data_IF_956016216596
#
_entry.id   IF_956016216596
#
_cell.length_a   1.000
_cell.length_b   1.000
_cell.length_c   1.000
_cell.angle_alpha   90.00
_cell.angle_beta   90.00
_cell.angle_gamma   90.00
#
_symmetry.space_group_name_H-M   'P 1'
#
loop_
_entity.id
_entity.type
_entity.pdbx_description
1 polymer ?
#
# COMPACT_ATOMS: atom_id res chain seq x y z
N UNK A 1 5.59 -7.32 32.96
CA UNK A 1 4.29 -7.17 33.51
C UNK A 1 3.79 -5.98 33.50
N UNK A 2 2.47 -5.25 32.94
CA UNK A 2 1.83 -4.34 32.48
C UNK A 2 2.19 -3.27 33.89
N UNK A 3 2.28 -2.45 33.20
CA UNK A 3 2.17 -1.03 34.13
C UNK A 3 1.04 -0.99 34.39
N UNK A 4 0.49 -0.63 36.08
CA UNK A 4 -0.87 -0.73 36.20
C UNK A 4 -1.91 0.38 36.21
N UNK A 5 -1.09 1.31 35.59
CA UNK A 5 -1.61 2.80 34.69
C UNK A 5 -1.66 2.77 33.70
N UNK A 6 -1.77 2.17 32.86
CA UNK A 6 -2.02 2.63 31.16
C UNK A 6 -3.48 2.08 31.16
N UNK A 7 -4.19 3.30 30.07
CA UNK A 7 -5.36 3.64 30.54
C UNK A 7 -5.71 2.18 28.89
N UNK A 8 -6.80 1.91 29.11
CA UNK A 8 -7.24 0.33 28.46
C UNK A 8 -6.98 0.76 27.07
N UNK A 9 -6.66 0.92 25.93
CA UNK A 9 -6.44 0.79 24.05
C UNK A 9 -8.33 0.42 24.40
N UNK A 10 -8.80 2.35 23.60
CA UNK A 10 -10.24 2.05 23.44
C UNK A 10 -10.57 3.58 22.87
N UNK A 11 -9.99 3.78 21.50
CA UNK A 11 -10.28 5.19 20.87
C UNK A 11 -11.23 5.44 20.36
N UNK A 12 -12.00 6.64 19.75
CA UNK A 12 -12.85 6.83 18.51
C UNK A 12 -12.51 6.47 17.38
N UNK A 13 -13.39 5.31 16.73
CA UNK A 13 -12.99 4.70 15.30
C UNK A 13 -14.39 5.91 14.11
N UNK A 14 -14.14 5.58 13.02
CA UNK A 14 -15.48 5.98 12.35
C UNK A 14 -15.61 4.77 11.70
N UNK A 15 -17.30 5.27 11.08
CA UNK A 15 -17.63 3.83 10.17
C UNK A 15 -19.02 4.55 9.27
N UNK A 16 -19.47 3.71 8.43
CA UNK A 16 -20.17 3.94 8.18
C UNK A 16 -21.37 2.85 8.30
N UNK A 17 -22.53 3.19 8.12
CA UNK A 17 -24.10 1.77 8.91
C UNK A 17 -24.82 2.38 7.85
N UNK A 18 -25.34 0.88 7.73
CA UNK A 18 -26.95 0.86 7.07
C UNK A 18 -28.24 1.63 7.30
N UNK A 19 -28.06 1.48 8.71
CA UNK A 19 -29.18 2.09 9.24
C UNK A 19 -28.94 3.55 9.85
N UNK A 20 -27.73 4.04 9.90
CA UNK A 20 -27.40 5.06 10.34
C UNK A 20 -26.55 6.84 10.00
N UNK A 21 -26.03 6.07 8.68
CA UNK A 21 -24.81 6.49 7.54
C UNK A 21 -23.80 6.74 8.74
N UNK A 22 -22.98 7.66 8.48
CA UNK A 22 -21.53 7.81 9.57
C UNK A 22 -21.86 7.99 10.49
N UNK A 23 -20.80 7.60 11.35
CA UNK A 23 -20.81 7.04 12.95
C UNK A 23 -19.43 7.22 13.38
N UNK A 24 -19.27 7.75 14.66
CA UNK A 24 -18.31 8.20 15.11
C UNK A 24 -18.27 7.19 16.71
N UNK A 25 -17.56 6.38 16.80
CA UNK A 25 -17.81 5.44 18.19
C UNK A 25 -16.95 5.11 18.77
N UNK A 26 -16.57 4.61 20.02
CA UNK A 26 -15.85 4.36 20.82
C UNK A 26 -15.32 2.37 19.84
N UNK A 27 -14.02 1.98 19.72
CA UNK A 27 -14.12 0.57 19.55
C UNK A 27 -14.26 -0.58 20.25
N UNK A 28 -14.46 -0.05 21.61
CA UNK A 28 -15.39 -1.38 22.81
C UNK A 28 -16.92 -1.49 21.76
N UNK A 29 -17.12 -0.11 22.28
CA UNK A 29 -18.90 -0.03 21.78
C UNK A 29 -18.98 -0.68 20.70
N UNK A 30 -18.06 0.01 19.36
CA UNK A 30 -18.03 -0.79 17.65
C UNK A 30 -18.33 -2.37 17.47
N UNK A 31 -17.32 -2.73 18.76
CA UNK A 31 -17.06 -4.24 18.60
C UNK A 31 -18.18 -5.35 19.58
N UNK A 32 -19.18 -4.37 20.49
CA UNK A 32 -19.90 -4.96 21.03
C UNK A 32 -21.67 -4.94 20.10
N UNK A 33 -21.24 -4.23 19.67
CA UNK A 33 -22.93 -4.14 18.86
C UNK A 33 -22.99 -4.35 17.78
N UNK A 34 -21.44 -4.47 16.58
CA UNK A 34 -21.78 -4.55 15.48
C UNK A 34 -20.47 -6.11 15.29
N UNK A 35 -19.43 -6.25 16.12
CA UNK A 35 -18.74 -6.48 16.14
C UNK A 35 -19.13 -8.86 16.07
N UNK A 36 -18.38 -9.65 15.63
CA UNK A 36 -18.92 -10.62 15.36
C UNK A 36 -17.49 -11.58 15.56
N UNK A 37 -18.02 -12.67 15.75
CA UNK A 37 -17.06 -14.22 15.95
C UNK A 37 -16.56 -14.87 14.79
N UNK A 38 -14.92 -14.55 14.62
CA UNK A 38 -14.23 -15.03 13.80
C UNK A 38 -14.63 -16.78 13.45
N UNK A 39 -15.11 -17.50 14.61
CA UNK A 39 -15.79 -18.65 14.34
C UNK A 39 -17.19 -18.98 13.58
N UNK A 40 -18.18 -17.78 13.59
CA UNK A 40 -19.12 -17.75 12.94
C UNK A 40 -18.91 -17.61 11.49
N UNK A 41 -17.75 -17.66 11.26
CA UNK A 41 -17.04 -17.49 9.44
C UNK A 41 -15.85 -18.46 9.26
N UNK A 42 -15.96 -19.13 10.30
CA UNK A 42 -15.26 -20.54 9.45
C UNK A 42 -13.59 -20.00 10.05
N UNK A 43 -13.37 -19.14 10.20
CA UNK A 43 -12.16 -18.97 10.44
C UNK A 43 -10.91 -18.98 11.28
N UNK A 44 -11.41 -19.14 12.55
CA UNK A 44 -10.41 -20.20 13.42
C UNK A 44 -11.92 -21.40 13.65
N UNK A 45 -11.48 -22.28 14.83
CA UNK A 45 -12.31 -22.99 15.29
C UNK A 45 -12.37 -22.74 16.78
N UNK A 46 -13.75 -23.11 17.05
CA UNK A 46 -14.28 -22.90 18.93
C UNK A 46 -13.07 -23.58 18.86
N UNK A 47 -12.62 -23.35 20.41
CA UNK A 47 -12.06 -23.68 21.25
C UNK A 47 -12.15 -23.35 22.78
N UNK A 48 -12.95 -24.60 23.65
CA UNK A 48 -13.29 -24.53 24.58
C UNK A 48 -11.89 -23.85 25.99
N UNK A 49 -12.48 -22.62 26.60
CA UNK A 49 -11.47 -22.08 27.78
C UNK A 49 -11.29 -20.63 27.06
N UNK A 50 -11.41 -20.33 26.05
CA UNK A 50 -10.76 -19.43 25.07
C UNK A 50 -11.76 -18.16 25.58
N UNK A 51 -11.92 -17.02 25.77
CA UNK A 51 -12.31 -15.87 25.62
C UNK A 51 -12.92 -15.37 23.84
N UNK A 52 -13.95 -15.36 24.23
CA UNK A 52 -14.55 -15.06 22.29
C UNK A 52 -14.52 -14.25 22.53
N UNK A 53 -14.07 -13.16 21.11
CA UNK A 53 -13.27 -11.90 21.04
C UNK A 53 -14.31 -11.49 19.63
N UNK A 54 -14.94 -10.49 19.92
CA UNK A 54 -15.77 -10.23 18.43
C UNK A 54 -14.43 -9.41 17.63
N UNK A 55 -14.44 -9.19 16.42
CA UNK A 55 -13.94 -8.22 15.54
C UNK A 55 -14.64 -7.32 14.55
N UNK A 56 -14.75 -6.41 14.15
CA UNK A 56 -15.11 -5.60 12.91
C UNK A 56 -14.77 -5.83 11.38
N UNK A 57 -15.71 -5.75 10.55
CA UNK A 57 -15.61 -5.97 8.95
C UNK A 57 -15.33 -7.45 8.79
N UNK A 58 -15.68 -8.10 9.73
CA UNK A 58 -15.53 -10.00 9.04
C UNK A 58 -15.61 -10.34 7.87
N UNK A 59 -17.12 -9.70 7.52
CA UNK A 59 -18.08 -10.12 6.06
C UNK A 59 -17.05 -9.61 5.28
N UNK A 60 -16.59 -8.69 5.38
CA UNK A 60 -15.83 -8.02 4.12
C UNK A 60 -14.56 -8.71 4.25
N UNK A 61 -13.60 -8.75 5.40
CA UNK A 61 -12.42 -9.22 5.20
C UNK A 61 -12.35 -10.75 4.91
N UNK A 62 -13.40 -11.56 5.21
CA UNK A 62 -13.48 -13.09 4.19
C UNK A 62 -13.33 -12.71 2.64
N UNK A 63 -14.21 -11.81 2.43
CA UNK A 63 -13.85 -11.51 0.82
C UNK A 63 -12.71 -11.54 0.10
N UNK A 64 -12.00 -10.08 0.56
CA UNK A 64 -11.40 -9.94 0.21
C UNK A 64 -9.71 -10.40 0.69
N UNK A 65 -9.79 -11.28 1.72
CA UNK A 65 -9.02 -12.34 1.53
C UNK A 65 -9.40 -13.54 0.43
N UNK A 66 -10.43 -14.28 0.17
CA UNK A 66 -10.73 -15.05 -0.63
C UNK A 66 -10.66 -14.70 -2.28
N UNK A 67 -11.12 -13.71 -2.21
CA UNK A 67 -10.60 -13.03 -3.96
C UNK A 67 -9.18 -13.03 -4.15
N UNK A 68 -8.54 -12.58 -3.19
CA UNK A 68 -7.15 -12.00 -3.15
C UNK A 68 -6.15 -13.69 -3.22
N UNK A 69 -6.41 -14.55 -2.57
CA UNK A 69 -5.77 -15.81 -2.53
C UNK A 69 -5.79 -16.45 -3.70
N UNK A 70 -6.48 -16.21 -4.79
CA UNK A 70 -6.39 -16.73 -5.98
C UNK A 70 -4.89 -16.19 -6.45
N UNK A 71 -4.40 -15.12 -6.33
CA UNK A 71 -3.02 -14.51 -6.98
C UNK A 71 -3.47 -13.86 -8.14
N UNK A 72 -5.00 -13.51 -8.29
CA UNK A 72 -5.43 -13.19 -9.87
C UNK A 72 -5.67 -12.14 -10.06
N UNK A 73 -6.27 -11.43 -9.04
CA UNK A 73 -6.73 -10.60 -8.09
C UNK A 73 -6.02 -9.39 -7.61
N UNK A 74 -6.24 -7.92 -8.38
CA UNK A 74 -5.68 -6.39 -7.94
C UNK A 74 -6.75 -6.04 -7.84
N UNK A 75 -7.44 -5.26 -6.76
CA UNK A 75 -8.20 -4.42 -6.39
C UNK A 75 -8.33 -2.88 -6.83
N UNK A 76 -7.11 -2.43 -7.36
CA UNK A 76 -6.33 -1.34 -8.12
C UNK A 76 -7.89 -0.51 -9.06
N UNK A 77 -8.06 -1.64 -9.94
CA UNK A 77 -9.19 -1.06 -11.24
C UNK A 77 -10.24 -0.80 -10.35
N UNK A 78 -10.96 -2.27 -9.99
CA UNK A 78 -12.36 -1.89 -9.29
C UNK A 78 -11.92 -0.20 -8.36
N UNK A 79 -11.47 -0.46 -7.51
CA UNK A 79 -10.94 0.74 -6.44
C UNK A 79 -11.40 1.89 -7.62
N UNK A 80 -10.63 2.72 -8.64
CA UNK A 80 -10.09 3.44 -9.99
C UNK A 80 -11.24 3.73 -9.99
N UNK A 81 -12.35 2.74 -11.04
CA UNK A 81 -13.36 2.44 -11.73
C UNK A 81 -14.61 2.84 -11.11
N UNK A 82 -14.58 2.31 -9.58
CA UNK A 82 -15.68 3.07 -8.67
C UNK A 82 -15.66 4.26 -8.87
N UNK A 83 -14.68 5.02 -8.26
CA UNK A 83 -14.26 6.67 -7.68
C UNK A 83 -14.36 7.15 -9.03
N UNK A 84 -14.04 6.87 -10.26
CA UNK A 84 -14.34 7.32 -11.40
C UNK A 84 -15.58 8.09 -11.78
N UNK A 85 -16.37 6.48 -11.62
CA UNK A 85 -17.88 6.76 -12.00
C UNK A 85 -19.18 7.46 -10.69
N UNK A 86 -17.96 7.93 -9.78
CA UNK A 86 -18.48 7.93 -8.82
C UNK A 86 -18.47 10.06 -8.43
N UNK A 87 -19.82 10.36 -8.39
CA UNK A 87 -20.11 12.00 -8.67
C UNK A 87 -19.61 13.03 -7.77
N UNK A 88 -17.88 13.04 -7.82
CA UNK A 88 -16.73 13.92 -7.14
C UNK A 88 -16.04 14.40 -7.69
N UNK A 89 -16.19 15.47 -7.75
CA UNK A 89 -14.65 16.47 -8.50
C UNK A 89 -13.78 16.60 -7.15
N UNK A 90 -12.93 16.11 -7.56
CA UNK A 90 -11.67 16.78 -6.06
C UNK A 90 -11.34 17.72 -6.34
N UNK A 91 -11.14 18.22 -7.51
CA UNK A 91 -10.36 19.41 -7.72
C UNK A 91 -11.21 20.69 -7.46
N UNK A 92 -12.89 20.77 -7.98
CA UNK A 92 -13.85 21.58 -7.82
C UNK A 92 -14.00 21.99 -5.94
N UNK A 93 -14.14 20.37 -5.22
CA UNK A 93 -15.02 20.11 -4.01
C UNK A 93 -13.70 20.53 -3.28
N UNK A 94 -12.54 20.11 -3.49
CA UNK A 94 -11.76 20.31 -2.29
C UNK A 94 -10.33 20.82 -2.78
N UNK A 95 -10.11 21.12 -3.84
CA UNK A 95 -9.04 22.22 -4.57
C UNK A 95 -7.91 21.57 -4.90
N UNK A 96 -8.03 20.12 -4.41
CA UNK A 96 -6.77 18.77 -4.53
C UNK A 96 -6.51 18.09 -6.11
N UNK A 97 -5.65 17.77 -6.56
CA UNK A 97 -4.97 16.63 -7.47
C UNK A 97 -4.72 15.67 -7.05
N UNK A 98 -5.69 14.49 -7.16
CA UNK A 98 -6.07 13.02 -6.44
C UNK A 98 -5.21 12.39 -7.16
N UNK A 99 -4.85 12.29 -8.53
CA UNK A 99 -4.12 11.53 -9.55
C UNK A 99 -3.00 10.81 -8.68
N UNK A 100 -2.06 11.82 -8.24
CA UNK A 100 -0.52 11.67 -8.13
C UNK A 100 -0.68 10.78 -6.76
N UNK A 101 -1.69 10.75 -6.47
CA UNK A 101 -1.69 10.17 -5.40
C UNK A 101 -2.07 8.30 -5.04
N UNK A 102 -2.69 8.23 -6.80
CA UNK A 102 -3.06 6.53 -7.00
C UNK A 102 -1.58 6.54 -8.08
N UNK A 103 -0.61 7.22 -8.23
CA UNK A 103 0.60 6.32 -8.57
C UNK A 103 1.86 7.30 -8.70
N UNK A 104 2.81 6.70 -8.37
CA UNK A 104 4.10 7.55 -8.52
C UNK A 104 4.67 8.20 -9.61
N UNK A 105 4.29 7.37 -10.92
CA UNK A 105 5.00 7.57 -12.02
C UNK A 105 4.05 8.35 -12.91
N UNK A 106 3.83 9.35 -13.33
CA UNK A 106 3.06 10.03 -14.72
C UNK A 106 2.56 9.07 -15.31
N UNK A 107 1.46 8.89 -15.66
CA UNK A 107 0.78 8.37 -16.83
C UNK A 107 0.81 8.62 -18.20
N UNK A 108 1.10 9.80 -18.41
CA UNK A 108 1.28 10.16 -19.85
C UNK A 108 2.30 10.13 -20.28
N UNK A 109 3.53 9.82 -19.51
CA UNK A 109 5.42 9.77 -19.51
C UNK A 109 5.67 8.26 -19.73
N UNK A 110 4.44 7.23 -19.03
CA UNK A 110 4.43 6.13 -18.90
C UNK A 110 3.67 5.65 -20.71
N UNK A 111 2.54 6.27 -20.82
CA UNK A 111 2.05 6.02 -22.48
C UNK A 111 3.31 6.74 -23.03
N UNK A 112 3.52 7.65 -23.48
CA UNK A 112 5.12 8.09 -24.80
C UNK A 112 6.03 7.04 -24.48
N UNK A 113 6.38 6.41 -23.19
CA UNK A 113 7.64 5.04 -23.41
C UNK A 113 7.20 4.22 -24.48
N UNK A 114 5.41 3.57 -23.88
CA UNK A 114 5.04 2.23 -24.08
C UNK A 114 5.07 2.89 -25.70
N UNK A 115 4.48 3.79 -26.29
CA UNK A 115 4.48 4.52 -27.75
C UNK A 115 5.64 3.94 -28.37
N UNK A 116 6.83 5.00 -28.06
CA UNK A 116 8.45 4.97 -28.60
C UNK A 116 8.44 3.33 -28.37
N UNK A 117 8.46 2.15 -27.82
CA UNK A 117 8.65 1.03 -27.48
C UNK A 117 7.55 0.15 -28.51
N UNK A 118 6.89 0.24 -28.73
CA UNK A 118 5.65 -0.37 -29.74
C UNK A 118 6.19 -1.19 -30.60
N UNK A 119 7.05 -1.01 -31.52
CA UNK A 119 7.82 -1.85 -32.23
C UNK A 119 8.31 -2.81 -32.08
N UNK A 120 9.25 -2.74 -30.89
CA UNK A 120 9.92 -3.79 -30.41
C UNK A 120 9.34 -4.48 -29.22
N UNK A 121 7.81 -4.20 -28.55
CA UNK A 121 6.99 -4.76 -27.81
C UNK A 121 6.09 -5.62 -28.52
N UNK A 122 5.42 -5.16 -29.90
CA UNK A 122 4.75 -5.83 -30.29
C UNK A 122 4.98 -7.63 -30.89
N UNK A 123 5.89 -7.84 -31.31
CA UNK A 123 6.97 -8.65 -31.93
C UNK A 123 6.32 -9.95 -31.38
N UNK A 124 6.84 -9.56 -29.73
CA UNK A 124 6.97 -10.58 -28.81
C UNK A 124 6.08 -10.45 -27.56
N UNK A 125 4.80 -9.93 -27.64
CA UNK A 125 3.94 -9.98 -27.28
C UNK A 125 3.16 -10.77 -28.47
N UNK A 126 2.69 -10.84 -29.25
CA UNK A 126 1.49 -10.93 -30.88
C UNK A 126 2.02 -12.70 -30.94
N UNK A 127 3.52 -12.77 -30.81
CA UNK A 127 4.09 -14.18 -31.55
C UNK A 127 4.03 -15.25 -30.20
N UNK A 128 3.62 -16.60 -30.40
CA UNK A 128 3.46 -17.84 -29.84
C UNK A 128 4.91 -18.45 -29.77
N UNK A 129 5.23 -17.89 -28.36
CA UNK A 129 6.49 -18.28 -27.87
C UNK A 129 7.17 -19.61 -28.12
N UNK A 130 6.40 -20.56 -28.62
CA UNK A 130 6.67 -21.76 -28.96
C UNK A 130 7.45 -21.99 -30.43
N UNK A 131 6.68 -21.19 -31.08
CA UNK A 131 6.82 -20.89 -32.82
C UNK A 131 8.50 -20.28 -32.95
N UNK A 132 8.64 -19.19 -31.95
CA UNK A 132 9.65 -18.31 -32.02
C UNK A 132 11.11 -19.41 -31.39
N UNK A 133 10.66 -20.27 -30.89
CA UNK A 133 11.89 -21.29 -30.27
C UNK A 133 12.32 -22.36 -30.91
N UNK A 134 10.93 -22.43 -31.70
CA UNK A 134 10.95 -24.22 -32.90
C UNK A 134 11.98 -22.93 -33.59
N UNK A 135 11.82 -22.09 -34.43
CA UNK A 135 12.41 -21.13 -35.34
C UNK A 135 14.21 -21.11 -34.77
N UNK A 136 14.24 -21.37 -33.01
CA UNK A 136 16.02 -20.87 -33.27
C UNK A 136 16.83 -22.39 -33.66
N UNK A 137 16.21 -23.36 -33.81
CA UNK A 137 16.29 -24.70 -33.60
C UNK A 137 17.17 -24.66 -32.07
N UNK A 138 17.58 -24.39 -30.97
CA UNK A 138 18.01 -24.49 -30.13
C UNK A 138 17.58 -25.57 -28.88
N UNK A 139 16.28 -25.86 -29.29
CA UNK A 139 15.55 -27.10 -28.66
C UNK A 139 14.50 -28.17 -29.95
N UNK A 140 14.69 -29.55 -29.60
CA UNK A 140 14.45 -29.71 -31.22
C UNK A 140 12.73 -29.73 -31.24
N UNK A 141 12.04 -29.78 -32.29
CA UNK A 141 10.56 -29.48 -32.10
C UNK A 141 9.31 -30.57 -31.51
N UNK A 142 9.97 -31.98 -31.57
CA UNK A 142 9.80 -32.97 -30.96
C UNK A 142 9.25 -32.15 -29.19
N UNK A 143 10.35 -32.13 -28.95
CA UNK A 143 10.64 -31.94 -27.41
C UNK A 143 9.67 -30.54 -26.79
N UNK A 144 9.73 -29.48 -28.11
CA UNK A 144 9.22 -28.49 -27.66
C UNK A 144 7.31 -28.79 -28.03
N UNK A 145 6.94 -29.58 -28.62
CA UNK A 145 5.42 -29.81 -28.83
C UNK A 145 5.14 -31.21 -27.78
N UNK A 146 6.10 -31.84 -26.80
CA UNK A 146 5.35 -32.39 -26.18
C UNK A 146 5.59 -31.85 -24.72
N UNK A 147 6.31 -30.54 -24.38
CA UNK A 147 5.74 -29.69 -23.13
C UNK A 147 4.67 -29.22 -23.15
N UNK A 148 4.20 -29.14 -22.32
CA UNK A 148 2.53 -28.54 -21.84
C UNK A 148 2.66 -26.87 -22.18
N UNK A 149 1.96 -25.83 -22.58
CA UNK A 149 2.12 -24.67 -22.15
C UNK A 149 1.81 -23.61 -21.22
N UNK A 150 1.11 -24.39 -19.80
CA UNK A 150 2.19 -24.18 -18.74
C UNK A 150 3.13 -24.63 -18.14
N UNK A 151 3.94 -25.65 -18.49
CA UNK A 151 5.43 -25.86 -18.22
C UNK A 151 6.60 -25.65 -19.41
N UNK A 152 6.33 -25.07 -20.34
CA UNK A 152 6.83 -24.47 -21.78
C UNK A 152 8.05 -23.62 -21.04
N UNK A 153 8.21 -22.22 -20.50
CA UNK A 153 8.77 -21.44 -20.18
C UNK A 153 10.16 -21.64 -19.07
N UNK A 154 8.99 -22.64 -18.01
CA UNK A 154 10.51 -22.92 -16.98
C UNK A 154 11.02 -24.62 -17.67
N UNK A 155 10.47 -25.35 -18.47
CA UNK A 155 10.92 -26.34 -18.86
C UNK A 155 12.65 -25.93 -19.91
N UNK A 156 11.99 -25.10 -20.86
CA UNK A 156 13.24 -24.81 -22.18
C UNK A 156 13.98 -23.82 -21.31
N UNK A 157 13.74 -23.07 -20.53
CA UNK A 157 14.61 -22.41 -19.64
C UNK A 157 15.68 -23.06 -18.89
N UNK A 158 15.23 -24.66 -18.37
CA UNK A 158 16.08 -25.59 -17.87
C UNK A 158 16.92 -25.81 -18.91
N UNK A 159 16.17 -26.45 -20.12
CA UNK A 159 17.12 -27.15 -21.31
C UNK A 159 18.44 -26.25 -21.59
N UNK A 160 17.59 -24.80 -22.26
CA UNK A 160 18.48 -24.00 -22.55
C UNK A 160 20.04 -23.43 -21.65
N UNK A 161 19.39 -23.56 -20.10
CA UNK A 161 20.72 -23.02 -19.14
C UNK A 161 21.68 -24.70 -18.57
N UNK A 162 21.39 -25.95 -19.40
CA UNK A 162 21.91 -26.80 -19.13
C UNK A 162 22.98 -26.58 -20.48
N UNK A 163 22.23 -26.70 -21.55
CA UNK A 163 22.60 -26.58 -22.94
C UNK A 163 23.77 -25.34 -22.49
N UNK A 164 24.18 -24.72 -22.22
CA UNK A 164 24.74 -23.05 -21.74
C UNK A 164 26.12 -24.21 -21.39
N UNK A 165 26.01 -24.32 -20.18
CA UNK A 165 26.93 -24.74 -19.45
C UNK A 165 27.62 -25.88 -20.01
N UNK A 166 27.41 -26.54 -20.90
CA UNK A 166 28.25 -27.67 -22.00
C UNK A 166 28.79 -27.27 -23.29
N UNK A 167 28.99 -25.80 -23.40
CA UNK A 167 29.29 -25.12 -24.67
C UNK A 167 30.25 -24.58 -24.80
N UNK A 168 31.58 -25.04 -25.79
CA UNK A 168 32.74 -24.35 -25.91
C UNK A 168 32.68 -23.41 -27.31
N UNK A 169 31.71 -23.03 -28.17
CA UNK A 169 31.17 -22.35 -29.11
C UNK A 169 30.64 -20.83 -28.84
N UNK A 170 31.02 -19.95 -28.61
CA UNK A 170 30.69 -18.62 -28.90
C UNK A 170 29.67 -17.94 -29.37
N UNK A 171 29.23 -18.20 -30.81
CA UNK A 171 28.16 -18.16 -31.42
C UNK A 171 26.80 -18.76 -30.66
N UNK A 172 27.34 -20.31 -30.38
CA UNK A 172 25.94 -20.94 -30.01
C UNK A 172 25.26 -20.45 -28.23
N UNK A 173 26.64 -19.79 -27.47
CA UNK A 173 26.63 -19.35 -26.78
C UNK A 173 25.85 -17.79 -26.20
N UNK A 174 25.63 -17.06 -27.92
CA UNK A 174 24.99 -15.84 -28.20
C UNK A 174 23.42 -16.23 -28.09
N UNK A 175 23.49 -17.30 -29.20
CA UNK A 175 21.93 -17.82 -29.99
C UNK A 175 21.21 -18.03 -28.26
N UNK A 176 21.73 -18.87 -27.24
CA UNK A 176 21.12 -18.91 -26.05
C UNK A 176 20.71 -18.20 -25.39
N UNK A 177 21.84 -17.26 -25.29
CA UNK A 177 21.88 -16.11 -24.43
C UNK A 177 20.26 -15.03 -25.17
N UNK A 178 20.00 -14.87 -26.15
CA UNK A 178 19.06 -14.45 -27.14
C UNK A 178 17.40 -14.92 -26.64
N UNK A 179 17.83 -16.63 -26.82
CA UNK A 179 16.55 -17.71 -26.17
C UNK A 179 16.06 -16.98 -25.06
N UNK A 180 16.77 -17.34 -24.18
CA UNK A 180 16.50 -16.85 -22.85
C UNK A 180 16.19 -15.36 -22.20
N UNK A 181 16.55 -14.60 -22.84
CA UNK A 181 16.26 -12.99 -22.95
C UNK A 181 14.99 -12.89 -23.46
N UNK A 182 14.31 -13.44 -24.20
CA UNK A 182 13.07 -13.86 -25.32
C UNK A 182 12.18 -14.81 -24.11
N UNK A 183 12.41 -15.53 -23.02
CA UNK A 183 11.75 -16.46 -22.20
C UNK A 183 11.51 -15.57 -21.55
N UNK A 184 12.65 -14.77 -20.96
CA UNK A 184 12.22 -13.68 -19.72
C UNK A 184 11.11 -12.43 -20.02
N UNK A 185 11.27 -11.71 -21.50
CA UNK A 185 10.77 -10.65 -22.02
C UNK A 185 8.88 -11.71 -21.84
N UNK A 186 9.21 -12.62 -22.19
CA UNK A 186 7.53 -12.96 -22.40
C UNK A 186 6.64 -13.60 -21.36
N UNK A 187 8.01 -14.01 -20.56
CA UNK A 187 7.57 -14.17 -18.48
C UNK A 187 6.68 -12.60 -18.05
N UNK A 188 7.77 -11.61 -18.65
CA UNK A 188 7.29 -10.07 -18.09
C UNK A 188 6.22 -9.93 -18.45
N UNK A 189 5.96 -9.77 -20.10
CA UNK A 189 4.50 -9.14 -20.39
C UNK A 189 3.37 -10.22 -20.08
N UNK A 190 3.52 -11.45 -20.01
CA UNK A 190 2.16 -12.26 -19.59
C UNK A 190 1.67 -11.66 -18.11
N UNK A 191 3.45 -11.45 -17.11
CA UNK A 191 2.50 -11.36 -16.02
C UNK A 191 2.21 -9.65 -16.08
N UNK A 192 2.51 -8.52 -16.52
CA UNK A 192 1.81 -7.67 -16.24
C UNK A 192 0.42 -7.40 -17.45
N UNK A 193 0.54 -8.52 -18.79
CA UNK A 193 -1.00 -8.81 -18.77
C UNK A 193 -2.24 -9.19 -18.18
N UNK A 194 -1.60 -9.72 -17.22
CA UNK A 194 -2.23 -10.83 -16.04
C UNK A 194 -2.91 -9.53 -15.22
N UNK A 195 -1.99 -8.79 -14.69
CA UNK A 195 -2.17 -7.64 -14.02
C UNK A 195 -3.21 -6.85 -13.85
N UNK A 196 -2.77 -5.95 -15.66
CA UNK A 196 -3.63 -5.01 -16.04
C UNK A 196 -4.87 -5.50 -16.92
N UNK A 197 -4.86 -7.18 -17.45
CA UNK A 197 -6.00 -7.35 -17.50
C UNK A 197 -5.62 -6.56 -19.47
N UNK A 198 -4.76 -6.34 -19.77
CA UNK A 198 -4.22 -5.20 -21.53
C UNK A 198 -2.61 -6.29 -21.53
N UNK A 199 -2.55 -6.42 -23.11
CA UNK A 199 -1.52 -6.30 -23.53
C UNK A 199 -0.62 -4.78 -23.11
N UNK A 200 0.77 -5.16 -23.00
CA UNK A 200 1.63 -3.73 -22.45
C UNK A 200 1.59 -3.10 -23.87
N UNK A 201 2.17 -3.60 -25.38
CA UNK A 201 1.84 -3.53 -26.53
C UNK A 201 0.49 -2.69 -26.98
N UNK A 202 -0.37 -2.78 -26.20
CA UNK A 202 -1.72 -2.51 -27.31
C UNK A 202 -2.10 -1.80 -25.98
N UNK A 203 -1.84 -1.46 -24.47
CA UNK A 203 -2.36 -0.56 -23.61
C UNK A 203 -3.09 0.35 -23.79
N UNK A 204 -4.25 0.37 -23.57
CA UNK A 204 -4.68 1.95 -23.34
C UNK A 204 -4.82 2.99 -22.95
N UNK A 205 -5.14 4.07 -22.93
CA UNK A 205 -5.14 5.58 -21.97
C UNK A 205 -5.73 5.17 -20.91
N UNK A 206 -6.83 4.08 -20.45
CA UNK A 206 -6.91 4.05 -19.10
C UNK A 206 -6.44 3.03 -18.39
N UNK A 207 -5.80 1.93 -18.83
CA UNK A 207 -4.98 1.12 -18.47
C UNK A 207 -3.86 1.93 -18.28
N UNK A 208 -3.07 2.62 -18.59
CA UNK A 208 -2.19 3.70 -18.59
C UNK A 208 -2.43 4.12 -17.00
N UNK A 209 -3.18 4.84 -17.25
CA UNK A 209 -3.96 5.69 -15.84
C UNK A 209 -3.94 5.08 -14.87
N UNK A 210 -4.12 3.31 -14.79
CA UNK A 210 -4.95 2.88 -13.37
C UNK A 210 -3.51 2.41 -13.21
N UNK A 211 -2.57 1.81 -14.10
CA UNK A 211 -1.66 0.68 -14.00
C UNK A 211 -0.56 1.50 -14.08
N UNK A 212 0.39 2.55 -13.92
CA UNK A 212 1.27 3.60 -14.38
C UNK A 212 2.41 2.71 -13.54
N UNK A 213 2.15 2.77 -11.98
CA UNK A 213 3.36 2.14 -11.65
C UNK A 213 4.03 0.36 -11.65
N UNK A 214 2.75 0.02 -12.26
CA UNK A 214 3.10 -1.59 -12.49
C UNK A 214 3.54 -1.36 -13.73
N UNK A 215 2.99 -0.81 -14.82
CA UNK A 215 3.79 -0.81 -15.98
C UNK A 215 5.39 0.08 -16.14
N UNK A 216 5.59 0.69 -15.60
CA UNK A 216 6.59 1.43 -15.06
C UNK A 216 7.78 0.08 -14.32
N UNK A 217 7.63 -0.73 -13.67
CA UNK A 217 7.80 -1.80 -13.12
C UNK A 217 8.31 -2.68 -14.41
N UNK A 218 7.49 -3.01 -15.27
CA UNK A 218 7.39 -4.21 -16.11
C UNK A 218 8.69 -3.57 -17.22
N UNK A 219 8.44 -2.03 -17.24
CA UNK A 219 9.36 -1.54 -18.28
C UNK A 219 10.64 -1.61 -18.08
N UNK A 220 10.85 -1.05 -16.54
CA UNK A 220 12.49 -1.53 -15.92
C UNK A 220 12.73 -2.81 -15.95
N UNK A 221 11.71 -3.80 -15.64
CA UNK A 221 12.58 -5.26 -15.75
C UNK A 221 12.61 -5.75 -17.26
N UNK A 222 11.72 -5.45 -18.36
CA UNK A 222 12.55 -4.95 -19.69
C UNK A 222 13.70 -4.72 -20.13
N UNK A 223 13.82 -3.87 -19.70
CA UNK A 223 15.06 -2.46 -19.82
C UNK A 223 16.43 -3.51 -19.95
N UNK A 224 16.69 -4.64 -19.25
CA UNK A 224 17.84 -5.17 -19.46
C UNK A 224 18.21 -6.03 -20.71
N UNK A 225 16.73 -6.19 -21.73
CA UNK A 225 16.69 -7.82 -22.83
C UNK A 225 16.13 -6.51 -24.19
N UNK A 226 15.59 -5.33 -23.56
CA UNK A 226 15.33 -4.12 -24.21
C UNK A 226 15.95 -2.74 -24.29
N UNK A 227 15.86 -2.15 -25.78
CA UNK A 227 16.12 -0.84 -25.07
C UNK A 227 14.93 0.08 -25.12
N UNK A 228 14.54 0.71 -23.83
CA UNK A 228 13.75 1.10 -23.63
C UNK A 228 13.93 2.78 -23.05
N UNK A 229 13.15 3.89 -23.84
CA UNK A 229 13.71 5.23 -23.71
C UNK A 229 13.38 5.67 -22.26
N UNK A 230 14.21 6.91 -21.72
CA UNK A 230 13.94 7.69 -20.78
C UNK A 230 13.85 6.43 -18.97
N UNK A 231 13.86 4.92 -19.29
CA UNK A 231 13.88 4.58 -18.24
C UNK A 231 14.27 4.90 -16.69
N UNK A 232 15.30 5.73 -17.06
CA UNK A 232 15.66 6.61 -15.78
C UNK A 232 15.18 7.56 -14.89
N UNK A 233 14.04 7.78 -15.90
CA UNK A 233 12.94 8.92 -15.08
C UNK A 233 11.84 8.57 -14.58
N UNK A 234 11.42 7.07 -14.32
CA UNK A 234 10.84 6.15 -13.70
C UNK A 234 11.11 6.15 -12.48
N UNK A 235 10.10 6.46 -11.59
CA UNK A 235 9.86 6.30 -9.92
C UNK A 235 9.84 4.55 -10.25
N UNK A 236 10.83 4.15 -9.53
CA UNK A 236 11.28 2.51 -9.45
C UNK A 236 11.88 2.27 -8.31
N UNK A 237 12.26 0.93 -7.78
CA UNK A 237 13.06 0.65 -7.09
C UNK A 237 14.19 -0.15 -7.74
N UNK A 238 15.39 0.34 -7.72
CA UNK A 238 16.36 -0.10 -8.56
C UNK A 238 17.64 -0.56 -7.58
N UNK A 239 17.17 -0.95 -6.49
CA UNK A 239 18.22 -1.06 -5.15
C UNK A 239 19.30 -0.69 -4.77
N UNK A 240 18.99 0.87 -5.35
CA UNK A 240 20.29 1.74 -5.04
C UNK A 240 19.68 3.11 -3.99
N UNK A 241 19.88 3.11 -2.85
CA UNK A 241 19.57 4.17 -2.00
C UNK A 241 17.93 3.99 -1.51
N UNK A 242 17.54 5.04 -1.10
CA UNK A 242 16.24 4.85 -0.74
C UNK A 242 15.55 5.19 -1.99
N UNK A 243 14.26 4.39 -1.74
CA UNK A 243 13.13 4.04 -2.78
C UNK A 243 12.23 3.84 -2.64
N UNK A 244 11.00 4.15 -3.27
CA UNK A 244 9.53 4.20 -2.97
C UNK A 244 8.78 3.47 -4.09
N UNK A 245 7.71 2.76 -3.55
CA UNK A 245 6.66 2.11 -3.81
C UNK A 245 5.35 2.26 -3.15
N UNK A 246 3.77 2.68 -4.16
CA UNK A 246 2.82 2.66 -3.39
C UNK A 246 2.43 0.88 -2.78
N UNK A 247 1.85 0.45 -1.81
CA UNK A 247 1.64 -0.97 -1.98
C UNK A 247 0.63 -1.38 -2.84
N UNK A 248 0.51 -2.50 -3.49
CA UNK A 248 -0.26 -2.81 -4.33
C UNK A 248 -1.35 -3.19 -3.59
N UNK A 249 -2.51 -3.18 -4.21
CA UNK A 249 -4.06 -3.91 -3.59
C UNK A 249 -4.42 -5.23 -4.20
N UNK A 250 -3.49 -5.83 -4.38
CA UNK A 250 -3.17 -7.69 -3.72
C UNK A 250 -2.94 -7.93 -2.50
N UNK A 251 -2.79 -9.20 -2.80
CA UNK A 251 -2.79 -10.34 -1.25
C UNK A 251 -1.17 -9.77 -0.51
N UNK A 252 -0.42 -9.15 -1.50
CA UNK A 252 0.87 -9.08 -0.33
C UNK A 252 0.19 -7.10 0.64
N UNK A 253 -0.89 -6.50 -0.03
CA UNK A 253 -0.84 -4.88 1.38
C UNK A 253 -1.57 -5.39 2.64
N UNK A 254 -2.45 -6.76 2.71
CA UNK A 254 -2.95 -7.66 3.68
C UNK A 254 -1.50 -8.04 4.57
N UNK A 255 -0.72 -8.30 4.41
CA UNK A 255 0.69 -8.83 5.04
C UNK A 255 1.40 -7.93 5.35
N UNK A 256 1.49 -6.54 4.93
CA UNK A 256 2.49 -5.61 5.05
C UNK A 256 2.39 -5.62 6.75
N UNK A 257 1.48 -5.42 8.17
CA UNK A 257 1.26 -4.88 9.63
C UNK A 257 2.03 -5.93 9.63
N UNK A 258 2.51 -7.66 9.12
CA UNK A 258 3.44 -8.44 9.46
C UNK A 258 4.52 -8.52 9.35
N UNK A 259 4.95 -8.28 7.95
CA UNK A 259 6.07 -7.45 7.66
C UNK A 259 7.08 -6.13 8.60
N UNK A 260 6.06 -5.63 8.96
CA UNK A 260 6.86 -4.19 10.30
C UNK A 260 6.31 -5.06 11.39
N UNK A 261 5.33 -6.18 11.64
CA UNK A 261 5.35 -6.66 13.40
C UNK A 261 4.29 -5.16 13.46
N UNK A 262 3.57 -4.46 13.26
CA UNK A 262 2.65 -3.63 13.90
C UNK A 262 1.33 -4.16 13.59
N UNK A 263 0.54 -2.94 14.68
CA UNK A 263 -1.06 -3.55 15.28
C UNK A 263 -1.80 -3.99 14.22
N UNK A 264 -1.62 -3.68 12.71
CA UNK A 264 -2.38 -4.38 11.55
C UNK A 264 -1.89 -5.66 11.00
N UNK A 265 -0.82 -6.42 11.79
CA UNK A 265 0.05 -8.04 11.62
C UNK A 265 -1.47 -8.75 12.03
N UNK A 266 -1.67 -10.10 11.03
CA UNK A 266 -2.67 -10.52 10.64
C UNK A 266 -3.11 -11.47 12.16
N UNK A 267 -1.61 -11.69 12.76
CA UNK A 267 -1.72 -12.68 14.40
C UNK A 267 -1.26 -11.69 15.04
N UNK A 268 -1.54 -11.70 16.20
CA UNK A 268 -1.40 -11.47 17.69
C UNK A 268 0.49 -11.11 18.16
N UNK A 269 1.28 -12.76 17.56
CA UNK A 269 2.51 -13.41 17.91
C UNK A 269 3.44 -12.45 17.02
N UNK A 270 2.74 -11.71 15.86
CA UNK A 270 3.68 -11.16 14.68
C UNK A 270 3.59 -9.80 15.26
N UNK A 271 2.61 -9.35 15.75
CA UNK A 271 3.19 -7.56 16.41
C UNK A 271 4.15 -7.94 17.61
N UNK A 272 4.51 -6.55 17.38
CA UNK A 272 5.85 -6.10 17.90
C UNK A 272 5.43 -6.27 19.49
N UNK A 273 4.73 -4.77 19.60
CA UNK A 273 3.70 -3.87 21.05
C UNK A 273 2.19 -4.99 20.85
N UNK A 274 2.60 -5.49 22.37
CA UNK A 274 1.12 -6.33 22.31
C UNK A 274 0.14 -5.86 23.36
N UNK A 275 0.83 -4.35 23.69
CA UNK A 275 -0.29 -3.87 24.47
C UNK A 275 -1.12 -2.48 23.69
N UNK A 276 -1.10 -2.31 22.93
CA UNK A 276 -1.91 -2.05 21.51
C UNK A 276 -2.84 -2.94 21.02
N UNK A 277 -4.39 -2.73 21.16
CA UNK A 277 -4.97 -3.71 20.40
C UNK A 277 -4.74 -4.32 18.88
N UNK A 278 -5.02 -5.18 18.81
CA UNK A 278 -4.99 -5.65 17.10
C UNK A 278 -6.47 -4.81 16.38
N UNK A 279 -5.68 -4.63 15.15
CA UNK A 279 -6.65 -3.56 14.70
C UNK A 279 -6.43 -3.89 12.87
N UNK A 280 -6.25 -5.19 12.48
CA UNK A 280 -5.98 -5.79 11.34
C UNK A 280 -7.57 -6.10 10.64
N UNK A 281 -8.70 -5.63 11.37
CA UNK A 281 -9.84 -5.06 10.37
C UNK A 281 -9.53 -3.94 9.89
N UNK A 282 -9.14 -3.18 10.32
CA UNK A 282 -9.03 -1.48 9.39
C UNK A 282 -8.24 -1.81 8.02
N UNK A 283 -7.74 -3.14 7.90
CA UNK A 283 -6.72 -2.88 6.31
C UNK A 283 -7.82 -3.64 5.51
N UNK A 284 -8.83 -3.91 5.74
CA UNK A 284 -10.17 -4.42 4.59
C UNK A 284 -10.88 -2.77 4.00
N UNK A 285 -11.23 -2.40 4.57
CA UNK A 285 -11.08 -0.93 4.19
C UNK A 285 -10.27 0.06 3.72
N UNK A 286 -9.02 0.03 3.88
CA UNK A 286 -7.89 0.45 3.68
C UNK A 286 -7.58 -0.09 2.17
N UNK A 287 -7.68 -0.94 2.34
CA UNK A 287 -7.27 -1.47 0.58
C UNK A 287 -8.66 -1.20 -0.29
N UNK A 288 -9.53 -0.63 -0.23
CA UNK A 288 -10.65 -0.31 -0.99
C UNK A 288 -10.98 1.36 -1.25
N UNK A 289 -10.30 1.68 -0.43
CA UNK A 289 -10.25 3.18 -0.16
C UNK A 289 -8.92 4.04 -1.44
N UNK A 290 -9.55 4.95 -2.23
CA UNK A 290 -8.63 5.48 -3.07
C UNK A 290 -7.71 6.68 -2.28
N UNK A 291 -8.51 6.63 -0.91
CA UNK A 291 -7.82 8.28 -0.29
C UNK A 291 -6.76 7.99 0.75
N UNK A 292 -6.53 6.37 0.79
CA UNK A 292 -6.09 5.70 2.02
C UNK A 292 -4.50 4.59 1.00
N UNK A 293 -3.31 5.84 1.32
CA UNK A 293 -2.33 5.01 0.32
C UNK A 293 -1.14 4.33 1.47
N UNK A 294 -0.21 3.70 1.30
CA UNK A 294 1.03 2.78 2.07
C UNK A 294 1.83 3.14 1.19
N UNK A 295 2.64 4.20 1.50
CA UNK A 295 4.19 4.39 0.67
C UNK A 295 4.89 3.14 1.44
N UNK A 296 5.62 2.48 0.35
CA UNK A 296 6.76 1.44 1.11
C UNK A 296 7.93 2.33 0.60
N UNK A 297 8.56 1.77 1.55
CA UNK A 297 10.24 2.41 1.64
C UNK A 297 11.06 1.38 1.60
N UNK A 298 12.41 1.48 0.62
CA UNK A 298 13.30 0.43 0.16
C UNK A 298 14.17 0.80 0.67
N UNK A 299 15.53 0.37 0.80
CA UNK A 299 16.71 0.86 1.33
C UNK A 299 17.45 -0.48 0.77
N UNK A 300 18.82 0.02 -0.28
CA UNK A 300 19.49 -0.72 -1.25
C UNK A 300 18.35 -2.31 -1.45
N UNK A 301 17.32 -1.98 -2.20
CA UNK A 301 16.63 -2.77 -2.60
C UNK A 301 15.55 -3.91 -1.92
N UNK A 302 15.81 -3.54 -0.10
CA UNK A 302 14.83 -4.11 0.41
C UNK A 302 13.83 -3.16 1.53
N UNK A 303 12.89 -4.09 1.70
CA UNK A 303 11.66 -3.10 2.09
C UNK A 303 11.89 -3.16 3.73
N UNK A 304 11.91 -1.83 4.65
CA UNK A 304 12.54 -1.41 5.30
C UNK A 304 11.53 -0.74 6.09
N UNK A 305 10.30 0.37 5.61
CA UNK A 305 9.75 1.13 6.32
C UNK A 305 8.63 0.92 5.27
N UNK A 306 7.07 1.28 6.17
CA UNK A 306 5.72 1.90 5.54
C UNK A 306 5.35 3.47 6.19
N UNK A 307 5.18 4.00 5.36
CA UNK A 307 4.27 5.32 5.90
C UNK A 307 2.88 5.25 5.07
N UNK A 308 1.93 5.27 6.46
CA UNK A 308 0.49 5.77 5.66
C UNK A 308 0.55 6.86 5.73
N UNK A 309 -0.38 7.12 4.46
CA UNK A 309 -0.62 8.40 3.79
C UNK A 309 -2.73 8.84 3.56
N UNK A 310 -2.90 9.77 4.40
CA UNK A 310 -4.00 10.39 3.37
C UNK A 310 -4.47 11.68 3.64
N UNK A 311 -5.45 12.44 2.57
CA UNK A 311 -5.48 13.31 2.79
C UNK A 311 -6.55 13.37 3.78
N UNK A 312 -6.65 14.23 4.29
CA UNK A 312 -7.03 15.07 5.69
C UNK A 312 -7.85 16.48 5.46
N UNK A 313 -9.14 16.95 5.55
CA UNK A 313 -9.39 17.92 6.03
C UNK A 313 -9.12 18.60 7.01
N UNK A 314 -9.11 19.76 7.35
CA UNK A 314 -8.99 20.11 8.73
C UNK A 314 -10.26 21.95 9.12
N UNK A 315 -10.61 21.81 9.75
CA UNK A 315 -11.36 23.01 10.21
C UNK A 315 -11.12 23.53 11.41
N UNK A 316 -11.23 24.44 11.82
CA UNK A 316 -10.64 25.63 13.11
C UNK A 316 -10.95 26.99 12.45
N UNK A 317 -10.92 27.51 14.09
CA UNK A 317 -11.04 29.34 13.81
C UNK A 317 -10.12 29.53 12.87
N UNK A 318 -8.89 29.15 12.71
CA UNK A 318 -7.91 29.65 12.14
C UNK A 318 -7.12 28.90 10.62
N UNK A 319 -8.04 28.08 10.45
CA UNK A 319 -7.70 26.97 9.43
C UNK A 319 -8.83 26.19 8.92
N UNK A 320 -8.93 26.50 7.46
CA UNK A 320 -9.75 25.81 6.60
C UNK A 320 -9.19 25.42 5.43
N UNK A 321 -8.51 24.07 4.97
CA UNK A 321 -7.65 23.74 4.41
C UNK A 321 -7.70 22.13 4.48
N UNK A 322 -7.22 21.29 3.17
CA UNK A 322 -6.49 20.04 2.99
C UNK A 322 -5.43 20.16 3.57
N UNK A 323 -4.79 18.66 4.00
CA UNK A 323 -3.42 18.39 4.66
C UNK A 323 -3.41 17.17 4.21
N UNK A 324 -2.11 16.50 3.77
CA UNK A 324 -1.53 15.44 3.27
C UNK A 324 -1.44 14.86 5.04
N UNK A 325 -1.86 14.06 5.52
CA UNK A 325 -1.35 13.64 7.09
C UNK A 325 -0.54 12.46 6.69
N UNK A 326 0.45 12.04 7.24
CA UNK A 326 0.81 11.18 8.18
C UNK A 326 0.53 10.24 9.29
N UNK A 327 -0.50 9.23 8.76
CA UNK A 327 -1.32 8.57 9.99
C UNK A 327 -0.36 7.53 10.54
N UNK A 328 0.72 6.97 9.76
CA UNK A 328 1.66 6.26 10.81
C UNK A 328 2.65 5.46 10.09
N UNK A 329 3.79 5.89 10.95
CA UNK A 329 4.93 5.48 10.19
C UNK A 329 5.28 4.21 10.92
N UNK A 330 5.84 2.86 10.02
CA UNK A 330 5.96 1.73 10.52
C UNK A 330 7.33 0.82 9.71
N UNK A 331 8.41 0.74 10.88
CA UNK A 331 9.73 0.11 10.78
C UNK A 331 9.81 -1.65 10.43
N UNK A 332 10.43 -2.19 10.15
CA UNK A 332 10.19 -3.83 10.05
C UNK A 332 11.10 -3.96 11.25
N UNK A 333 11.17 -4.98 11.86
CA UNK A 333 11.90 -5.54 12.96
C UNK A 333 13.28 -5.55 12.81
N UNK A 334 14.11 -5.50 12.19
CA UNK A 334 15.65 -5.08 11.67
C UNK A 334 15.42 -3.71 11.48
N UNK A 335 15.13 -2.37 11.35
CA UNK A 335 15.04 -1.47 11.80
C UNK A 335 15.04 -0.66 12.94
N UNK A 336 14.51 -1.31 14.09
CA UNK A 336 14.12 -0.96 15.02
C UNK A 336 15.74 -1.46 16.33
N UNK A 337 15.44 -0.38 16.93
CA UNK A 337 16.89 -0.42 18.04
C UNK A 337 16.05 -0.82 19.26
N UNK A 338 15.13 -0.81 19.60
CA UNK A 338 14.61 -1.49 20.79
C UNK A 338 14.25 -2.95 20.49
N UNK A 339 15.14 -3.81 19.28
CA UNK A 339 15.11 -5.13 19.34
C UNK A 339 16.72 -5.52 18.60
N UNK A 340 17.52 -5.46 19.78
CA UNK A 340 18.88 -5.78 19.38
C UNK A 340 18.97 -6.70 18.66
N UNK A 341 18.28 -8.27 18.75
CA UNK A 341 18.75 -9.66 18.32
C UNK A 341 18.31 -9.64 16.57
N UNK A 342 17.47 -8.68 16.21
CA UNK A 342 16.86 -8.46 14.42
C UNK A 342 17.20 -7.26 14.17
N UNK A 343 17.75 -6.22 15.01
CA UNK A 343 18.69 -5.32 14.23
C UNK A 343 19.74 -4.80 13.75
N UNK A 344 19.82 -4.25 12.21
CA UNK A 344 20.89 -4.13 11.43
C UNK A 344 21.67 -3.08 11.55
N UNK A 345 22.58 -2.92 11.92
CA UNK A 345 23.50 -1.73 12.41
C UNK A 345 23.30 -0.46 11.25
N UNK A 346 24.09 -1.46 9.97
CA UNK A 346 23.95 -0.61 8.49
C UNK A 346 22.56 0.32 8.75
N UNK A 347 21.23 -0.15 8.99
CA UNK A 347 20.03 0.86 8.39
C UNK A 347 19.96 1.86 10.08
N UNK A 348 20.16 1.61 11.38
CA UNK A 348 20.17 2.10 12.03
C UNK A 348 21.70 3.30 11.89
N UNK A 349 22.38 3.12 10.93
CA UNK A 349 23.60 3.92 11.49
C UNK A 349 22.88 5.20 10.01
N UNK A 350 22.14 4.93 9.58
CA UNK A 350 21.37 5.76 8.08
C UNK A 350 19.97 6.48 8.44
N UNK A 351 19.81 6.05 9.30
CA UNK A 351 18.12 6.00 9.38
C UNK A 351 17.88 7.74 9.69
N UNK A 352 18.31 8.72 9.96
CA UNK A 352 18.62 9.93 10.12
C UNK A 352 18.04 10.19 8.09
N UNK A 353 19.02 9.47 7.79
CA UNK A 353 18.97 9.79 5.84
C UNK A 353 18.11 9.75 5.77
N UNK A 354 17.60 8.54 5.93
CA UNK A 354 16.71 7.54 5.20
C UNK A 354 15.26 8.08 5.89
N UNK A 355 15.08 8.28 6.98
CA UNK A 355 13.64 9.01 7.16
C UNK A 355 14.06 10.84 6.37
N UNK A 356 14.88 11.45 6.39
CA UNK A 356 14.83 12.78 5.52
C UNK A 356 14.33 12.40 4.09
N UNK A 357 14.77 11.81 3.26
CA UNK A 357 14.37 11.14 2.01
C UNK A 357 12.62 10.87 1.76
N UNK A 358 12.45 9.81 2.80
CA UNK A 358 11.10 9.87 3.00
C UNK A 358 10.02 10.69 2.96
N UNK A 359 10.48 12.17 4.40
CA UNK A 359 9.32 13.08 4.28
C UNK A 359 9.71 13.96 2.94
N UNK A 360 10.88 14.45 2.51
CA UNK A 360 10.85 14.59 1.01
C UNK A 360 10.18 14.22 -0.24
N UNK A 361 10.30 13.01 0.07
CA UNK A 361 9.11 12.05 -1.13
C UNK A 361 7.76 12.57 -0.68
N UNK A 362 7.23 12.68 0.28
CA UNK A 362 5.97 12.82 0.97
C UNK A 362 5.44 14.44 0.25
N UNK A 363 6.79 14.98 0.64
CA UNK A 363 6.84 16.47 0.66
C UNK A 363 6.20 16.82 -1.31
N UNK A 364 6.78 16.16 -1.84
CA UNK A 364 7.12 15.79 -3.65
C UNK A 364 5.46 15.71 -4.04
N UNK A 365 5.24 14.34 -3.14
CA UNK A 365 3.74 13.95 -3.44
C UNK A 365 2.86 14.97 -3.31
N UNK A 366 2.62 15.60 -2.55
CA UNK A 366 1.95 16.90 -1.30
C UNK A 366 2.18 18.06 -2.74
N UNK A 367 3.05 18.23 -2.75
CA UNK A 367 2.93 19.71 -3.99
C UNK A 367 2.93 18.77 -5.42
N UNK A 368 2.41 17.40 -5.54
CA UNK A 368 2.15 17.11 -7.29
C UNK A 368 0.40 17.43 -6.87
N UNK A 369 0.13 17.05 -5.54
CA UNK A 369 -1.49 16.91 -5.39
C UNK A 369 -2.18 18.66 -4.99
N UNK A 370 -1.25 19.49 -5.40
CA UNK A 370 -1.46 20.98 -4.67
C UNK A 370 -1.85 20.88 -3.32
N UNK A 371 -1.26 20.60 -2.59
CA UNK A 371 -0.99 20.26 -1.17
C UNK A 371 -0.26 21.06 -0.71
N UNK A 372 -0.24 22.14 0.30
CA UNK A 372 0.99 22.80 0.86
C UNK A 372 1.44 22.24 2.65
N UNK A 373 0.30 21.91 2.86
CA UNK A 373 0.49 21.58 4.39
C UNK A 373 0.39 20.03 4.84
N UNK A 374 1.57 19.37 4.92
CA UNK A 374 1.84 18.45 5.79
C UNK A 374 2.53 18.04 7.25
N UNK A 375 1.30 17.30 7.57
CA UNK A 375 1.34 17.00 9.27
C UNK A 375 1.43 15.48 9.41
N UNK A 376 2.40 15.30 10.37
CA UNK A 376 2.33 13.83 11.21
C UNK A 376 1.91 13.77 12.46
N UNK A 377 0.95 12.26 12.92
CA UNK A 377 1.18 12.10 13.48
C UNK A 377 2.51 11.02 14.43
N UNK A 378 2.31 11.79 15.72
CA UNK A 378 4.06 11.43 16.33
C UNK A 378 4.07 10.17 16.78
N UNK A 379 3.04 9.14 15.98
CA UNK A 379 2.89 7.69 16.76
C UNK A 379 3.81 6.62 15.87
N UNK A 380 4.99 5.51 16.06
CA UNK A 380 5.19 4.63 15.60
C UNK A 380 5.50 3.51 16.35
N UNK A 381 5.63 2.64 15.71
CA UNK A 381 5.60 1.24 16.25
C UNK A 381 7.88 1.40 16.87
N UNK A 382 8.26 2.72 16.00
CA UNK A 382 9.74 2.31 16.24
C UNK A 382 10.05 3.76 17.03
N UNK A 383 10.82 3.40 18.09
CA UNK A 383 11.72 4.45 19.07
C UNK A 383 11.69 5.89 18.37
N UNK A 384 13.26 5.12 17.91
CA UNK A 384 13.91 6.47 17.03
C UNK A 384 13.41 7.12 15.78
N UNK A 385 11.90 6.89 15.30
CA UNK A 385 11.24 7.39 14.44
C UNK A 385 10.27 8.44 15.81
N UNK A 386 9.73 8.28 16.54
CA UNK A 386 8.86 9.17 17.26
C UNK A 386 9.78 10.46 17.74
N UNK A 387 11.67 9.86 18.06
CA UNK A 387 12.22 10.63 18.39
C UNK A 387 12.36 11.85 17.53
N UNK A 388 12.43 11.28 15.79
CA UNK A 388 12.78 12.56 14.88
C UNK A 388 11.41 13.24 14.68
N UNK A 389 10.67 12.74 14.89
CA UNK A 389 9.48 13.30 14.52
C UNK A 389 8.59 14.34 15.94
N UNK A 390 9.57 14.20 17.06
CA UNK A 390 9.22 15.11 18.08
C UNK A 390 10.04 16.32 17.91
N UNK A 391 11.46 16.21 17.58
CA UNK A 391 12.24 17.52 17.14
C UNK A 391 11.51 17.93 16.15
N UNK A 392 10.74 17.96 15.18
CA UNK A 392 9.71 19.18 14.41
C UNK A 392 9.22 20.03 15.22
N UNK A 393 8.62 20.92 14.47
CA UNK A 393 7.46 22.03 14.74
C UNK A 393 6.48 21.22 15.34
N UNK A 394 5.34 21.82 16.00
CA UNK A 394 4.58 20.93 16.35
C UNK A 394 3.31 21.80 16.74
N UNK A 395 2.11 21.58 15.99
CA UNK A 395 0.81 22.10 15.53
C UNK A 395 -0.32 21.17 16.45
N UNK A 396 -1.17 22.00 17.16
CA UNK A 396 -2.34 21.00 18.14
C UNK A 396 -3.54 21.07 17.37
N UNK A 397 -4.08 19.96 17.32
CA UNK A 397 -5.58 20.05 16.27
C UNK A 397 -6.42 19.11 17.17
N UNK A 398 -7.41 19.68 17.34
CA UNK A 398 -8.65 19.26 17.90
C UNK A 398 -9.04 17.68 16.93
N UNK A 399 -9.31 16.36 17.49
CA UNK A 399 -9.34 14.81 16.44
C UNK A 399 -10.73 15.31 15.96
N UNK A 400 -11.46 16.08 16.23
CA UNK A 400 -13.11 15.75 15.49
C UNK A 400 -12.97 17.20 14.48
N UNK A 401 -12.08 18.18 14.89
CA UNK A 401 -11.66 18.90 13.36
C UNK A 401 -11.41 18.25 12.37
N UNK A 402 -10.50 16.78 12.36
CA UNK A 402 -9.97 16.22 11.61
C UNK A 402 -11.18 15.71 10.48
N UNK A 403 -11.54 15.75 9.45
CA UNK A 403 -12.40 14.85 8.88
C UNK A 403 -12.03 14.19 7.47
N UNK A 404 -12.19 12.95 7.55
CA UNK A 404 -11.43 12.31 6.24
C UNK A 404 -12.33 12.82 5.00
N UNK A 405 -12.01 12.60 3.93
CA UNK A 405 -12.43 13.07 2.99
C UNK A 405 -13.34 11.34 2.09
N UNK A 406 -14.79 12.02 2.04
CA UNK A 406 -15.80 11.11 1.92
C UNK A 406 -16.01 10.02 3.17
N UNK A 407 -15.49 10.63 3.98
CA UNK A 407 -15.55 9.64 5.21
C UNK A 407 -15.71 8.02 5.00
N UNK A 408 -16.37 7.58 5.39
CA UNK A 408 -16.31 6.21 4.37
C UNK A 408 -17.63 5.49 3.27
N UNK A 409 -18.38 6.28 3.08
CA UNK A 409 -19.92 6.09 2.64
C UNK A 409 -19.22 5.55 1.67
N UNK A 410 -17.88 6.16 0.47
CA UNK A 410 -17.77 5.53 -0.80
C UNK A 410 -17.28 3.65 -0.63
N UNK A 411 -16.40 3.65 0.56
CA UNK A 411 -15.70 2.45 0.64
C UNK A 411 -16.87 1.59 1.31
N UNK A 412 -17.93 2.03 2.17
CA UNK A 412 -18.72 1.36 1.55
C UNK A 412 -20.07 0.76 1.12
N UNK A 413 -19.95 1.43 -0.19
CA UNK A 413 -21.09 1.45 -1.30
C UNK A 413 -20.26 0.50 -2.19
N UNK A 414 -18.81 0.48 -2.41
CA UNK A 414 -17.81 -0.11 -3.29
C UNK A 414 -17.84 -1.99 -2.75
N UNK A 415 -17.55 -1.63 -1.04
CA UNK A 415 -17.80 -2.96 -0.50
C UNK A 415 -19.07 -3.70 -0.33
N UNK A 416 -19.89 -2.97 -0.48
CA UNK A 416 -21.75 -3.73 -1.18
C UNK A 416 -21.53 -4.07 -2.74
N UNK A 417 -20.78 -3.37 -3.47
CA UNK A 417 -21.09 -3.99 -4.87
C UNK A 417 -20.14 -4.91 -4.91
N UNK A 418 -18.80 -5.40 -4.40
CA UNK A 418 -17.92 -6.29 -4.54
C UNK A 418 -18.81 -7.83 -4.21
N UNK A 419 -19.56 -7.59 -2.83
CA UNK A 419 -20.08 -8.37 -2.36
C UNK A 419 -21.31 -9.16 -2.89
N UNK A 420 -22.07 -7.77 -3.44
CA UNK A 420 -23.08 -8.00 -4.02
C UNK A 420 -23.03 -9.16 -5.83
N UNK A 421 -21.90 -9.27 -6.24
CA UNK A 421 -21.55 -9.57 -7.54
C UNK A 421 -21.29 -11.17 -7.27
N UNK A 422 -21.45 -11.63 -6.04
CA UNK A 422 -21.03 -13.16 -5.81
C UNK A 422 -22.53 -14.09 -5.34
N UNK A 423 -23.46 -13.09 -5.23
CA UNK A 423 -24.04 -13.94 -4.25
C UNK A 423 -24.26 -13.95 -2.44
N UNK A 424 -23.06 -13.39 -2.32
CA UNK A 424 -22.93 -13.20 -0.59
C UNK A 424 -23.68 -12.11 -0.30
N UNK A 425 -23.93 -12.07 1.18
CA UNK A 425 -24.70 -10.64 2.12
C UNK A 425 -23.85 -9.83 1.82
N UNK A 426 -23.84 -8.43 1.60
CA UNK A 426 -23.55 -7.42 1.59
C UNK A 426 -23.03 -6.98 2.75
N UNK A 427 -21.85 -6.04 3.59
CA UNK A 427 -21.40 -5.69 4.31
C UNK A 427 -23.31 -4.94 4.48
N UNK A 428 -23.26 -4.66 6.18
CA UNK A 428 -24.28 -3.73 6.61
C UNK A 428 -23.54 -2.49 7.45
N UNK A 429 -22.25 -2.60 7.80
CA UNK A 429 -21.42 -1.87 8.34
C UNK A 429 -19.69 -1.84 7.97
N UNK A 430 -19.40 -0.79 7.90
CA UNK A 430 -17.78 -0.51 7.78
C UNK A 430 -17.29 0.09 8.82
N UNK A 431 -16.16 0.05 9.42
CA UNK A 431 -15.47 0.51 10.25
C UNK A 431 -14.01 0.74 10.26
N UNK A 432 -13.52 1.87 10.45
CA UNK A 432 -11.97 2.02 9.80
C UNK A 432 -11.32 2.94 11.31
N UNK A 433 -10.20 2.98 12.01
CA UNK A 433 -9.50 3.10 12.32
C UNK A 433 -8.46 4.53 11.82
N UNK A 434 -8.16 5.53 12.37
CA UNK A 434 -7.12 6.63 11.66
C UNK A 434 -6.56 7.17 12.67
N UNK A 435 -5.40 6.47 12.76
CA UNK A 435 -4.57 7.25 14.54
C UNK A 435 -4.07 8.95 14.73
N UNK A 436 -4.34 9.39 13.46
CA UNK A 436 -4.70 10.83 14.11
C UNK A 436 -5.61 11.47 14.34
N UNK A 437 -7.05 10.51 14.28
CA UNK A 437 -8.13 10.71 15.46
C UNK A 437 -7.95 9.68 16.61
N UNK A 438 -6.90 9.32 16.90
CA UNK A 438 -6.88 8.05 17.97
C UNK A 438 -6.29 8.85 19.45
N UNK A 439 -7.52 8.75 20.30
CA UNK A 439 -7.51 9.62 21.51
C UNK A 439 -6.86 8.68 22.65
N UNK A 440 -6.57 7.29 22.17
CA UNK A 440 -5.74 6.80 23.52
C UNK A 440 -4.46 6.79 23.15
N UNK A 441 -3.82 7.37 22.18
CA UNK A 441 -2.26 7.60 21.87
C UNK A 441 -2.19 9.05 22.49
N UNK A 442 -3.01 9.76 23.13
CA UNK A 442 -2.87 11.24 24.05
C UNK A 442 -1.97 11.23 25.10
N UNK A 443 -0.69 11.65 25.43
CA UNK A 443 0.10 11.88 26.13
C UNK A 443 -0.37 12.31 27.33
N UNK A 444 0.01 11.70 28.51
CA UNK A 444 -0.92 12.13 29.95
C UNK A 444 -0.82 13.05 30.23
N UNK A 445 0.19 14.45 29.75
CA UNK A 445 -0.07 15.59 30.00
C UNK A 445 -0.92 16.60 29.31
N UNK A 446 -1.80 15.54 28.22
CA UNK A 446 -2.54 16.29 27.42
C UNK A 446 -4.50 16.50 28.22
N UNK A 447 -4.79 14.99 29.36
CA UNK A 447 -5.80 14.90 29.99
C UNK A 447 -6.89 15.95 30.59
N UNK A 448 -6.17 17.49 30.76
CA UNK A 448 -6.94 18.85 30.63
C UNK A 448 -8.11 19.26 29.22
N UNK A 449 -7.47 18.47 27.91
CA UNK A 449 -8.13 18.59 26.69
C UNK A 449 -8.22 17.29 25.78
N UNK A 450 -9.32 16.27 26.06
CA UNK A 450 -9.14 14.85 26.11
C UNK A 450 -9.59 14.53 24.36
N UNK A 451 -9.41 15.81 23.59
CA UNK A 451 -9.85 15.19 22.42
C UNK A 451 -8.79 16.52 21.56
N UNK A 452 -7.48 17.04 21.86
CA UNK A 452 -6.30 17.96 21.41
C UNK A 452 -4.94 16.77 21.26
N UNK A 453 -5.01 16.67 20.15
CA UNK A 453 -3.28 16.08 19.98
C UNK A 453 -2.40 16.76 19.06
N UNK A 454 -1.28 16.45 19.59
CA UNK A 454 0.04 17.31 18.79
C UNK A 454 0.85 16.37 17.94
N UNK A 455 0.74 17.27 16.49
CA UNK A 455 1.18 16.55 15.27
C UNK A 455 2.46 17.84 14.77
N UNK A 456 3.05 16.65 14.27
CA UNK A 456 4.71 17.27 13.89
C UNK A 456 4.36 17.99 12.56
N UNK A 457 4.77 19.08 12.27
CA UNK A 457 5.09 19.77 11.06
C UNK A 457 6.16 19.61 10.07
N UNK A 458 6.01 18.68 8.73
CA UNK A 458 6.67 18.25 8.08
C UNK A 458 6.92 19.30 6.86
N UNK A 459 5.61 19.88 6.58
CA UNK A 459 5.74 21.53 5.26
C UNK A 459 4.26 21.94 5.78
N UNK A 460 4.42 23.53 6.23
CA UNK A 460 3.19 24.07 6.40
C UNK A 460 3.50 25.33 7.51
N UNK A 461 2.55 25.81 7.81
CA UNK A 461 2.75 26.99 9.09
C UNK A 461 2.80 26.44 10.28
N UNK A 462 3.54 26.63 11.61
CA UNK A 462 3.58 26.04 12.93
C UNK A 462 3.28 26.98 13.75
N UNK A 463 2.06 28.41 12.99
CA UNK A 463 1.33 28.77 14.00
C UNK A 463 -0.57 28.61 13.82
N UNK A 464 -0.38 27.13 12.85
CA UNK A 464 -1.76 26.79 12.65
C UNK A 464 -2.06 25.76 13.86
N UNK A 465 -3.46 25.43 13.81
CA UNK A 465 -4.20 25.07 15.23
C UNK A 465 -4.28 25.64 16.26
N UNK A 466 -4.42 25.21 17.21
CA UNK A 466 -4.32 25.58 18.79
C UNK A 466 -3.46 25.87 19.31
N UNK A 467 -3.08 27.35 19.81
CA UNK A 467 -2.05 27.85 20.33
C UNK A 467 -1.36 26.89 21.45
N UNK A 468 -0.49 26.45 21.81
CA UNK A 468 0.32 25.92 23.26
C UNK A 468 -0.64 26.59 24.44
N UNK A 469 -0.70 28.04 24.89
CA UNK A 469 -1.40 28.71 25.51
C UNK A 469 -2.06 28.43 25.91
N UNK A 470 -3.17 28.32 25.11
CA UNK A 470 -4.71 28.04 25.23
C UNK A 470 -4.57 26.36 25.70
N UNK A 471 -4.16 25.36 25.49
CA UNK A 471 -3.64 24.24 25.92
C UNK A 471 -3.82 24.18 27.52
N UNK A 472 -2.42 24.89 27.71
CA UNK A 472 -1.61 24.66 29.13
C UNK A 472 -2.43 25.58 30.26
N UNK A 473 -3.39 26.37 29.58
CA UNK A 473 -4.65 27.38 30.34
C UNK A 473 -3.51 28.51 31.24
N UNK A 474 -3.04 29.04 30.33
CA UNK A 474 -1.94 30.42 30.83
C UNK A 474 -2.34 31.79 30.27
#
# INVERSE_FOLDING_TARGET
MPSPDQPEYNPNIIGFTEERGPVMISLKKAKTRYGKLPSDYQLVSVKDGRKLKKVLNLALGKRITEELKTGDVNFKKPVFQFFENWHRDWKEEFGIQIEPFFNLNNPRSIRQIITECRNSLFPVSSQRLRTDLDSTGLVRKDILNSIPNSALLQSVEKILKNKQNNLSNKKKHLDIQLALARIRIHRILTKIKTTTFSDLAESDQQTTTIYADEIANALFELSSDLSIPEIEKLSIPRKNGVEFEFATRDITYLMLGKETGDCTADKTPFQADRNIENIYWTVFPWILDRNYQILKVFHDGQFVMKVHLLPLYVFHENMDKIILAIDAVETIRAFRDDIQECSRKELLENRKEIFQQVLQKIICIGKAMGIDDIYAEKFSNTGWVRDLLNDLPEIFLHVNNLIKLDELEDVFCLAQTLCKKDSMAPPKEIFMEIQMKNTSLIPSVSKKNNAVKSFAVIKGRSDDGIPMKKIIGI
#
